data_IF_053639946383
#
_entry.id   IF_053639946383
#
_cell.length_a   1.000
_cell.length_b   1.000
_cell.length_c   1.000
_cell.angle_alpha   90.00
_cell.angle_beta   90.00
_cell.angle_gamma   90.00
#
_symmetry.space_group_name_H-M   'P 1'
#
loop_
_entity.id
_entity.type
_entity.pdbx_description
1 polymer ?
#
# COMPACT_ATOMS: atom_id res chain seq x y z
N UNK A 1 -4.31 33.93 37.84
CA UNK A 1 -3.74 33.02 37.16
C UNK A 1 -4.50 31.78 36.92
N UNK A 2 -4.89 31.17 35.26
CA UNK A 2 -6.27 30.73 35.18
C UNK A 2 -5.24 28.90 34.72
N UNK A 3 -5.13 28.36 35.37
CA UNK A 3 -4.36 27.11 35.17
C UNK A 3 -5.32 26.49 33.26
N UNK A 4 -3.89 26.11 32.56
CA UNK A 4 -4.33 25.83 31.49
C UNK A 4 -4.22 23.83 31.41
N UNK A 5 -5.35 24.04 31.54
CA UNK A 5 -6.06 22.31 31.43
C UNK A 5 -5.41 21.81 30.49
N UNK A 6 -4.24 21.60 30.25
CA UNK A 6 -3.12 20.62 29.17
C UNK A 6 -4.32 19.14 28.89
N UNK A 7 -5.58 19.06 27.80
CA UNK A 7 -6.30 18.45 27.81
C UNK A 7 -5.13 17.31 26.58
N UNK A 8 -4.66 16.78 27.37
CA UNK A 8 -4.17 15.32 26.95
C UNK A 8 -4.81 14.44 25.98
N UNK A 9 -4.59 14.86 25.11
CA UNK A 9 -5.47 14.49 23.54
C UNK A 9 -4.57 13.30 23.56
N UNK A 10 -4.65 12.20 23.48
CA UNK A 10 -4.20 10.64 23.56
C UNK A 10 -3.48 10.53 21.99
N UNK A 11 -2.43 10.99 21.86
CA UNK A 11 -1.89 10.81 20.06
C UNK A 11 -1.85 9.37 20.03
N UNK A 12 -3.23 8.76 18.96
CA UNK A 12 -3.38 7.82 19.11
C UNK A 12 -2.13 7.74 17.50
N UNK A 13 -1.73 6.78 17.49
CA UNK A 13 -0.72 6.49 16.01
C UNK A 13 -1.67 6.34 14.98
N UNK A 14 -1.02 6.48 13.67
CA UNK A 14 -1.71 5.77 12.40
C UNK A 14 -1.80 4.65 12.66
N UNK A 15 -0.88 3.89 12.86
CA UNK A 15 -0.66 2.29 13.24
C UNK A 15 -1.77 2.01 14.46
N UNK A 16 -2.26 2.74 15.19
CA UNK A 16 -3.19 2.22 15.72
C UNK A 16 -4.97 2.55 14.95
N UNK A 17 -4.72 3.90 14.49
CA UNK A 17 -5.67 3.96 13.91
C UNK A 17 -6.51 2.96 12.60
N UNK A 18 -5.25 2.09 12.42
CA UNK A 18 -5.33 1.59 10.89
C UNK A 18 -6.05 0.11 11.19
N UNK A 19 -5.65 -0.22 12.30
CA UNK A 19 -6.66 -1.60 13.00
C UNK A 19 -7.72 -1.02 12.87
N UNK A 20 -8.42 0.03 12.52
CA UNK A 20 -10.22 0.05 13.00
C UNK A 20 -10.58 1.30 11.38
N UNK A 21 -9.96 1.62 10.99
CA UNK A 21 -10.00 2.52 9.69
C UNK A 21 -9.19 2.11 8.42
N UNK A 22 -9.56 1.79 7.42
CA UNK A 22 -9.31 1.77 5.96
C UNK A 22 -8.22 3.55 5.42
N UNK A 23 -7.14 2.98 4.59
CA UNK A 23 -6.60 4.01 4.35
C UNK A 23 -7.52 5.36 3.53
N UNK A 24 -8.17 4.76 3.12
CA UNK A 24 -9.41 5.91 2.98
C UNK A 24 -10.19 7.15 3.79
N UNK A 25 -10.48 6.35 4.89
CA UNK A 25 -11.01 7.07 5.41
C UNK A 25 -9.66 7.70 6.19
N UNK A 26 -8.98 7.28 6.64
CA UNK A 26 -7.62 7.85 7.19
C UNK A 26 -7.13 9.18 7.05
N UNK A 27 -7.13 9.60 5.21
CA UNK A 27 -7.03 10.37 4.32
C UNK A 27 -8.30 11.03 4.38
N UNK A 28 -9.48 10.89 4.69
CA UNK A 28 -10.69 11.72 4.61
C UNK A 28 -11.08 12.42 5.66
N UNK A 29 -10.93 11.95 6.84
CA UNK A 29 -10.49 12.28 8.16
C UNK A 29 -9.57 13.47 8.78
N UNK A 30 -8.25 13.33 7.48
CA UNK A 30 -7.33 14.15 7.65
C UNK A 30 -5.76 13.61 8.63
N UNK A 31 -5.96 12.28 8.76
CA UNK A 31 -4.97 11.92 9.97
C UNK A 31 -3.76 11.48 8.97
N UNK A 32 -3.73 11.46 7.71
CA UNK A 32 -2.49 11.44 6.77
C UNK A 32 -2.97 11.91 5.23
N UNK A 33 -2.01 12.17 4.32
CA UNK A 33 -2.19 13.01 3.30
C UNK A 33 -2.12 11.38 2.04
N UNK A 34 -2.42 12.56 1.11
CA UNK A 34 -2.62 10.99 -0.13
C UNK A 34 -1.35 10.26 -0.14
N UNK A 35 -0.40 10.71 -0.15
CA UNK A 35 1.22 10.36 -0.48
C UNK A 35 1.70 9.33 0.83
N UNK A 36 1.26 9.55 2.03
CA UNK A 36 1.39 8.75 2.81
C UNK A 36 1.68 6.85 3.02
N UNK A 37 0.87 6.75 1.99
CA UNK A 37 0.64 5.03 1.28
C UNK A 37 1.81 5.07 0.20
N UNK A 38 2.16 5.78 -0.10
CA UNK A 38 2.91 5.65 -1.35
C UNK A 38 4.41 4.83 -0.71
N UNK A 39 4.61 4.23 -2.15
CA UNK A 39 6.31 3.25 -1.55
C UNK A 39 6.56 3.32 -3.36
N UNK A 40 7.50 3.56 -3.19
CA UNK A 40 8.61 4.10 -4.62
C UNK A 40 8.64 2.54 -4.94
N UNK A 41 9.26 2.01 -3.93
CA UNK A 41 9.71 0.21 -4.01
C UNK A 41 8.78 -1.12 -4.35
N UNK A 42 7.87 -0.47 -4.04
CA UNK A 42 6.69 -1.03 -4.36
C UNK A 42 6.26 -1.02 -5.81
N UNK A 43 6.36 0.42 -6.37
CA UNK A 43 6.26 0.71 -7.51
C UNK A 43 7.29 -0.05 -9.02
N UNK A 44 8.40 -0.13 -8.65
CA UNK A 44 9.48 -0.38 -8.91
C UNK A 44 8.99 -2.17 -9.17
N UNK A 45 8.18 -2.74 -8.43
CA UNK A 45 8.05 -4.29 -8.06
C UNK A 45 7.10 -4.32 -9.19
N UNK A 46 6.15 -3.87 -8.79
CA UNK A 46 4.87 -3.77 -9.80
C UNK A 46 4.88 -3.61 -11.24
N UNK A 47 6.18 -3.03 -11.66
CA UNK A 47 6.44 -2.99 -12.82
C UNK A 47 7.24 -4.07 -13.58
N UNK A 48 8.03 -4.79 -12.74
CA UNK A 48 9.03 -5.68 -13.27
C UNK A 48 8.12 -7.14 -13.51
N UNK A 49 6.93 -7.05 -11.79
CA UNK A 49 6.21 -8.31 -12.48
C UNK A 49 5.50 -8.45 -13.64
N UNK A 50 4.98 -6.71 -14.45
CA UNK A 50 4.12 -7.13 -15.38
C UNK A 50 5.12 -6.58 -16.56
N UNK A 51 6.11 -6.69 -16.58
CA UNK A 51 7.51 -6.79 -17.70
C UNK A 51 7.75 -8.68 -17.99
N UNK A 52 7.64 -9.46 -16.67
CA UNK A 52 7.97 -10.88 -16.61
C UNK A 52 6.05 -11.27 -17.36
N UNK A 53 5.34 -10.70 -16.47
CA UNK A 53 3.67 -11.60 -17.68
C UNK A 53 3.72 -11.57 -18.79
N UNK A 54 4.40 -9.83 -18.72
CA UNK A 54 4.21 -10.11 -20.70
C UNK A 54 5.73 -11.04 -21.22
N UNK A 55 6.92 -10.72 -20.70
CA UNK A 55 7.48 -12.10 -21.45
C UNK A 55 7.24 -13.34 -21.61
N UNK A 56 6.15 -13.79 -20.15
CA UNK A 56 5.61 -14.89 -20.20
C UNK A 56 4.43 -15.25 -21.73
N UNK A 57 3.99 -13.73 -21.42
CA UNK A 57 2.68 -14.11 -22.63
C UNK A 57 3.29 -14.08 -24.12
N UNK A 58 4.52 -13.46 -24.70
CA UNK A 58 5.14 -13.20 -25.48
C UNK A 58 5.71 -14.83 -26.07
N UNK A 59 6.76 -15.42 -24.75
CA UNK A 59 7.52 -16.63 -25.26
C UNK A 59 6.42 -17.63 -24.57
N UNK A 60 5.47 -17.40 -24.67
CA UNK A 60 4.23 -18.66 -24.63
C UNK A 60 4.48 -19.86 -25.55
N UNK A 61 5.29 -21.10 -24.98
CA UNK A 61 5.35 -22.25 -25.97
C UNK A 61 4.37 -22.55 -26.04
N UNK A 62 4.36 -23.36 -27.15
CA UNK A 62 2.94 -23.57 -27.64
C UNK A 62 2.59 -24.81 -27.30
N UNK A 63 1.72 -25.16 -26.36
CA UNK A 63 1.05 -26.37 -25.67
C UNK A 63 1.33 -27.56 -26.41
N UNK A 64 1.91 -27.82 -27.36
CA UNK A 64 1.99 -28.98 -28.38
C UNK A 64 3.99 -29.28 -28.07
N UNK A 65 4.28 -28.33 -27.78
CA UNK A 65 5.53 -28.35 -27.24
C UNK A 65 5.89 -28.56 -26.16
N UNK A 66 5.16 -28.44 -25.22
CA UNK A 66 5.12 -28.72 -23.55
C UNK A 66 5.03 -30.24 -23.12
N UNK A 67 6.09 -30.89 -23.51
CA UNK A 67 6.35 -32.34 -22.80
C UNK A 67 5.42 -32.55 -21.12
N UNK A 68 4.58 -32.99 -20.60
CA UNK A 68 4.32 -33.81 -19.15
C UNK A 68 5.62 -34.29 -18.88
N UNK A 69 5.94 -34.21 -17.31
CA UNK A 69 6.78 -34.36 -16.90
C UNK A 69 5.95 -35.90 -16.49
#
# INVERSE_FOLDING_TARGET
MKDKKKTHIPQTSISELSHGMTPSELISEGHVDVDYFYDPDEEEWKREVEKMEQIVRENKIPDSECTPF
#
